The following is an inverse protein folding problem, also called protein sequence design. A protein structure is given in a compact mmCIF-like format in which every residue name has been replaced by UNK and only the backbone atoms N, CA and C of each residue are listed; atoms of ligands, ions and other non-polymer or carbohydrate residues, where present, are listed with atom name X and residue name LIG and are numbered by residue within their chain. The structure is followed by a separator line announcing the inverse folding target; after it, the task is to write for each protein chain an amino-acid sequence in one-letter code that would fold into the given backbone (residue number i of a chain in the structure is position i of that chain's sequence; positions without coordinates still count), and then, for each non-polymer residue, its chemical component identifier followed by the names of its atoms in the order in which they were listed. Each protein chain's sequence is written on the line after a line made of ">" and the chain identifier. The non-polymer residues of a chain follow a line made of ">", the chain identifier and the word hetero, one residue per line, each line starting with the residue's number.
data_IF_703648161479
#
_entry.id   IF_703648161479
#
_cell.length_a   1.000
_cell.length_b   1.000
_cell.length_c   1.000
_cell.angle_alpha   90.00
_cell.angle_beta   90.00
_cell.angle_gamma   90.00
#
_symmetry.space_group_name_H-M   'P 1'
#
loop_
_entity.id
_entity.type
_entity.pdbx_description
1 polymer ?
#
# COMPACT_ATOMS: atom_id res chain seq x y z
N UNK A 1 -33.29 -24.22 -24.84
CA UNK A 1 -33.47 -24.55 -22.95
C UNK A 1 -33.03 -25.28 -22.55
N UNK A 2 -31.59 -25.51 -22.82
CA UNK A 2 -30.42 -25.85 -22.06
C UNK A 2 -29.38 -24.53 -21.47
N UNK A 3 -29.70 -23.19 -22.16
CA UNK A 3 -28.71 -22.33 -21.73
C UNK A 3 -29.19 -20.81 -20.88
N UNK A 4 -30.34 -21.73 -20.41
CA UNK A 4 -31.17 -20.52 -19.21
C UNK A 4 -30.87 -21.70 -17.55
N UNK A 5 -30.07 -22.56 -18.07
CA UNK A 5 -30.37 -23.42 -16.25
C UNK A 5 -28.41 -23.23 -16.01
N UNK A 6 -28.27 -22.36 -16.50
CA UNK A 6 -26.52 -22.57 -15.78
C UNK A 6 -26.39 -21.39 -15.94
N UNK A 7 -27.02 -20.42 -15.06
CA UNK A 7 -26.99 -18.60 -14.94
C UNK A 7 -27.79 -18.82 -13.19
N UNK A 8 -27.85 -19.40 -12.27
CA UNK A 8 -28.24 -19.45 -10.86
C UNK A 8 -27.16 -20.35 -10.13
N UNK A 9 -26.12 -20.95 -10.53
CA UNK A 9 -25.26 -21.72 -9.88
C UNK A 9 -24.10 -20.56 -8.87
N UNK A 10 -24.91 -20.61 -7.80
CA UNK A 10 -23.87 -19.81 -6.77
C UNK A 10 -22.50 -19.67 -7.72
N UNK A 11 -21.58 -19.33 -6.92
CA UNK A 11 -19.86 -19.41 -7.84
C UNK A 11 -19.27 -20.44 -6.45
N UNK A 12 -19.81 -20.76 -5.60
CA UNK A 12 -19.39 -21.54 -4.84
C UNK A 12 -19.58 -23.58 -5.10
N UNK A 13 -20.91 -23.44 -5.87
CA UNK A 13 -21.12 -24.63 -6.48
C UNK A 13 -20.42 -24.75 -7.85
N UNK A 14 -20.44 -23.86 -8.27
CA UNK A 14 -19.38 -23.75 -9.53
C UNK A 14 -18.26 -24.45 -9.57
N UNK A 15 -17.23 -23.57 -8.23
CA UNK A 15 -16.26 -24.42 -7.68
C UNK A 15 -15.93 -26.09 -7.77
N UNK A 16 -16.80 -26.49 -6.60
CA UNK A 16 -17.01 -28.39 -6.32
C UNK A 16 -16.97 -28.82 -7.82
N UNK A 17 -17.53 -28.40 -8.60
CA UNK A 17 -17.82 -29.38 -10.13
C UNK A 17 -16.43 -29.52 -10.77
N UNK A 18 -15.86 -28.46 -10.56
CA UNK A 18 -14.25 -28.93 -11.66
C UNK A 18 -12.88 -29.23 -11.11
N UNK A 19 -12.68 -29.64 -9.75
CA UNK A 19 -11.57 -30.11 -9.45
C UNK A 19 -11.95 -30.97 -8.55
N UNK A 20 -11.23 -32.28 -9.09
CA UNK A 20 -10.79 -33.39 -8.55
C UNK A 20 -10.08 -32.87 -7.08
N UNK A 21 -10.40 -32.95 -5.76
CA UNK A 21 -9.52 -32.53 -4.66
C UNK A 21 -8.08 -33.56 -4.19
N UNK A 22 -7.69 -34.43 -5.25
CA UNK A 22 -7.22 -35.26 -4.91
C UNK A 22 -5.68 -34.37 -5.25
N UNK A 23 -5.65 -34.20 -6.12
CA UNK A 23 -4.32 -33.26 -6.68
C UNK A 23 -3.49 -32.32 -5.95
N UNK A 24 -2.44 -32.87 -5.49
CA UNK A 24 -1.38 -32.00 -4.50
C UNK A 24 -1.16 -31.10 -5.32
N UNK A 25 -1.50 -29.87 -4.80
CA UNK A 25 -1.00 -28.83 -5.73
C UNK A 25 0.61 -28.81 -4.57
N UNK A 26 1.60 -28.60 -5.75
CA UNK A 26 3.13 -28.11 -5.33
C UNK A 26 4.00 -27.09 -6.40
N UNK A 27 4.53 -26.84 -5.42
CA UNK A 27 5.59 -25.33 -6.40
C UNK A 27 5.05 -24.05 -6.05
N UNK A 28 5.52 -23.20 -6.91
CA UNK A 28 5.56 -21.67 -6.71
C UNK A 28 3.90 -21.93 -7.17
N UNK A 29 3.54 -20.45 -6.69
CA UNK A 29 2.24 -19.90 -6.97
C UNK A 29 2.19 -18.95 -8.19
N UNK A 30 1.30 -19.19 -9.72
CA UNK A 30 1.93 -18.66 -10.51
C UNK A 30 1.68 -16.74 -10.13
N UNK A 31 0.63 -16.49 -9.25
CA UNK A 31 0.37 -15.21 -8.50
C UNK A 31 0.04 -15.26 -7.43
N UNK A 32 1.02 -13.98 -6.57
CA UNK A 32 0.96 -14.11 -5.53
C UNK A 32 -0.13 -12.80 -4.98
N UNK A 33 -0.39 -13.02 -3.59
CA UNK A 33 -1.97 -12.25 -3.19
C UNK A 33 -0.94 -10.89 -2.76
N UNK A 34 -0.19 -10.43 -3.07
CA UNK A 34 0.76 -9.19 -3.72
C UNK A 34 0.55 -8.58 -4.45
N UNK A 35 0.12 -9.34 -5.41
CA UNK A 35 -0.70 -8.73 -7.04
C UNK A 35 -2.27 -8.03 -6.26
N UNK A 36 -2.21 -7.02 -6.72
CA UNK A 36 -3.37 -5.96 -6.57
C UNK A 36 -4.48 -6.60 -7.14
N UNK A 37 -4.52 -7.09 -8.35
CA UNK A 37 -5.40 -8.07 -8.98
C UNK A 37 -6.06 -8.84 -8.24
N UNK A 38 -4.83 -9.85 -8.29
CA UNK A 38 -5.44 -11.21 -7.40
C UNK A 38 -5.89 -10.77 -6.27
N UNK A 39 -4.99 -9.84 -5.38
CA UNK A 39 -5.94 -9.78 -3.72
C UNK A 39 -6.98 -9.43 -3.77
N UNK A 40 -7.68 -8.50 -5.07
CA UNK A 40 -8.80 -8.01 -5.31
C UNK A 40 -10.05 -9.39 -5.45
N UNK A 41 -9.65 -9.62 -6.59
CA UNK A 41 -10.27 -11.23 -7.23
C UNK A 41 -10.52 -11.80 -6.18
N UNK A 42 -9.50 -12.17 -5.17
CA UNK A 42 -9.30 -13.49 -4.46
C UNK A 42 -10.61 -12.99 -2.98
N UNK A 43 -10.04 -11.48 -2.48
CA UNK A 43 -11.26 -11.13 -1.41
C UNK A 43 -12.71 -11.03 -2.00
N UNK A 44 -13.01 -10.53 -2.97
CA UNK A 44 -13.92 -10.65 -4.06
C UNK A 44 -14.89 -11.56 -4.07
N UNK A 45 -14.16 -12.87 -4.70
CA UNK A 45 -15.12 -14.04 -4.67
C UNK A 45 -14.71 -15.05 -3.15
N UNK A 46 -13.74 -14.72 -2.57
CA UNK A 46 -14.26 -15.44 -1.36
C UNK A 46 -14.93 -14.66 0.02
N UNK A 47 -15.78 -14.61 0.46
CA UNK A 47 -16.64 -13.39 1.15
C UNK A 47 -15.68 -14.36 3.02
N UNK A 48 -15.62 -15.35 2.88
CA UNK A 48 -15.60 -16.42 4.02
C UNK A 48 -14.09 -15.92 4.56
N UNK A 49 -12.84 -15.28 3.68
CA UNK A 49 -11.99 -14.96 3.74
C UNK A 49 -11.67 -13.23 3.97
N UNK A 50 -12.92 -12.30 3.18
CA UNK A 50 -12.97 -10.76 3.50
C UNK A 50 -13.44 -10.79 4.34
N UNK A 51 -14.25 -11.50 5.35
CA UNK A 51 -14.91 -11.54 6.56
C UNK A 51 -14.03 -11.54 7.68
N UNK A 52 -13.20 -13.16 7.57
CA UNK A 52 -12.09 -13.18 8.73
C UNK A 52 -10.70 -12.34 8.37
N UNK A 53 -10.51 -11.89 7.43
CA UNK A 53 -9.26 -10.34 7.57
C UNK A 53 -10.15 -9.25 7.93
N UNK A 54 -11.17 -8.73 7.79
CA UNK A 54 -11.73 -7.80 8.82
C UNK A 54 -12.25 -7.64 9.55
N UNK A 55 -12.60 -8.99 10.29
CA UNK A 55 -12.39 -9.23 12.02
C UNK A 55 -10.92 -9.51 12.35
N UNK A 56 -9.73 -9.86 11.60
CA UNK A 56 -8.70 -9.95 12.26
C UNK A 56 -8.31 -8.34 12.25
N UNK A 57 -8.26 -6.87 11.05
CA UNK A 57 -8.13 -6.31 10.43
C UNK A 57 -8.87 -5.11 12.03
N UNK A 58 -10.21 -4.87 11.98
CA UNK A 58 -10.67 -4.42 13.04
C UNK A 58 -10.87 -4.87 14.32
N UNK A 59 -10.43 -6.46 14.89
CA UNK A 59 -10.28 -6.72 16.00
C UNK A 59 -12.41 -6.94 16.72
N UNK A 60 -13.10 -7.63 15.14
CA UNK A 60 -14.07 -7.84 15.62
C UNK A 60 -14.77 -9.63 15.48
N UNK A 61 -15.66 -9.43 16.29
CA UNK A 61 -16.24 -11.02 16.37
C UNK A 61 -16.73 -11.09 15.23
N UNK A 62 -16.79 -12.16 14.88
CA UNK A 62 -17.71 -13.03 13.45
C UNK A 62 -19.02 -12.64 13.16
N UNK A 63 -19.59 -12.47 14.55
CA UNK A 63 -21.06 -12.51 14.89
C UNK A 63 -21.61 -11.04 14.91
N UNK A 64 -20.31 -9.88 14.67
CA UNK A 64 -20.00 -8.50 15.01
C UNK A 64 -20.78 -8.20 13.18
N UNK A 65 -20.11 -9.23 12.33
CA UNK A 65 -20.12 -8.32 10.93
C UNK A 65 -21.81 -8.84 10.38
N UNK A 66 -22.47 -8.21 10.71
CA UNK A 66 -24.04 -8.74 10.25
C UNK A 66 -24.30 -8.47 8.23
N UNK A 67 -23.39 -7.70 7.63
CA UNK A 67 -23.49 -7.47 6.38
C UNK A 67 -21.75 -7.12 5.39
N UNK A 68 -21.91 -7.44 4.35
CA UNK A 68 -20.91 -6.78 3.55
C UNK A 68 -21.13 -6.44 2.14
N UNK A 69 -20.70 -5.29 1.98
CA UNK A 69 -21.47 -5.22 -0.01
C UNK A 69 -20.13 -3.70 0.09
N UNK A 70 -19.35 -5.19 -1.47
CA UNK A 70 -18.74 -4.41 -2.10
C UNK A 70 -19.29 -3.49 -2.92
N UNK A 71 -18.58 -2.46 -2.86
CA UNK A 71 -19.34 -1.19 -4.09
C UNK A 71 -18.34 -1.31 -5.30
N UNK A 72 -17.38 -1.42 -5.48
CA UNK A 72 -16.54 -1.01 -6.78
C UNK A 72 -15.83 -2.70 -7.25
N UNK A 73 -16.85 -3.71 -6.86
CA UNK A 73 -16.78 -4.81 -7.43
C UNK A 73 -16.08 -4.95 -8.95
N UNK A 74 -14.92 -6.16 -9.19
CA UNK A 74 -14.41 -6.58 -10.62
C UNK A 74 -15.75 -6.88 -11.30
N UNK A 75 -15.78 -6.30 -12.57
CA UNK A 75 -16.75 -6.91 -13.50
C UNK A 75 -15.94 -7.60 -14.64
N UNK A 76 -16.17 -8.96 -14.68
CA UNK A 76 -15.46 -10.01 -15.80
C UNK A 76 -16.21 -9.93 -16.88
N UNK A 77 -15.36 -9.70 -17.69
CA UNK A 77 -15.94 -9.88 -19.00
C UNK A 77 -15.72 -8.16 -19.86
N UNK A 78 -15.34 -7.25 -19.15
CA UNK A 78 -15.03 -5.78 -19.11
C UNK A 78 -13.47 -5.60 -19.57
N UNK A 79 -13.47 -5.17 -21.36
CA UNK A 79 -11.85 -4.90 -21.13
C UNK A 79 -11.39 -3.48 -20.78
N UNK A 80 -10.49 -4.28 -19.67
CA UNK A 80 -9.76 -3.00 -18.72
C UNK A 80 -8.62 -2.74 -19.00
N UNK A 81 -9.27 -1.50 -19.58
CA UNK A 81 -7.36 -0.32 -20.11
C UNK A 81 -7.02 -0.45 -18.57
N UNK A 82 -5.14 -1.13 -18.75
CA UNK A 82 -4.60 -1.24 -17.93
C UNK A 82 -4.01 0.25 -17.14
N UNK A 83 -4.62 1.21 -17.06
CA UNK A 83 -4.76 2.37 -16.89
C UNK A 83 -5.55 2.71 -15.39
N UNK A 84 -6.95 2.59 -15.81
CA UNK A 84 -8.08 3.04 -14.94
C UNK A 84 -8.51 1.86 -14.17
N UNK A 85 -8.01 0.88 -13.91
CA UNK A 85 -8.33 -0.16 -12.61
C UNK A 85 -8.23 0.21 -11.68
N UNK A 86 -8.68 0.79 -10.86
CA UNK A 86 -9.04 1.32 -9.39
C UNK A 86 -9.06 -0.42 -9.11
N UNK A 87 -8.30 -0.30 -8.19
CA UNK A 87 -7.84 -2.30 -7.22
C UNK A 87 -7.90 -2.14 -6.22
N UNK A 88 -8.26 -1.49 -5.45
CA UNK A 88 -8.57 -1.03 -3.78
C UNK A 88 -9.99 -1.55 -4.21
N UNK A 89 -10.56 -2.09 -2.72
CA UNK A 89 -11.69 -2.65 -2.54
C UNK A 89 -12.38 -1.67 -1.52
N UNK A 90 -13.34 -1.13 -2.12
CA UNK A 90 -14.65 -0.72 -1.37
C UNK A 90 -15.73 -1.03 -0.52
N UNK A 91 -15.62 -1.25 0.12
CA UNK A 91 -17.12 -1.39 1.05
C UNK A 91 -17.68 -1.04 2.21
N UNK A 92 -19.02 -1.55 2.33
CA UNK A 92 -19.89 -1.14 3.05
C UNK A 92 -20.22 -2.10 4.59
N UNK A 93 -19.89 -2.13 5.44
CA UNK A 93 -19.54 -3.12 6.76
C UNK A 93 -20.60 -2.38 7.45
N UNK A 94 -22.17 -3.83 7.97
CA UNK A 94 -23.13 -3.10 8.46
C UNK A 94 -23.82 -1.71 8.26
N UNK A 95 -23.90 -1.83 7.32
CA UNK A 95 -24.72 -0.61 6.51
C UNK A 95 -24.19 0.49 6.95
N UNK A 96 -23.56 0.90 8.46
CA UNK A 96 -23.07 1.98 8.37
C UNK A 96 -21.31 2.50 8.70
N UNK A 97 -20.64 1.90 8.08
CA UNK A 97 -18.92 2.01 7.90
C UNK A 97 -18.72 1.34 6.55
N UNK A 98 -17.70 3.19 6.01
CA UNK A 98 -17.46 2.83 4.92
C UNK A 98 -16.00 2.23 4.98
N UNK A 99 -15.61 1.39 4.39
CA UNK A 99 -14.16 1.03 4.16
C UNK A 99 -13.24 0.99 2.77
N UNK A 100 -12.30 1.18 2.54
CA UNK A 100 -11.36 1.27 1.50
C UNK A 100 -9.70 0.24 1.93
N UNK A 101 -10.11 -0.82 1.59
CA UNK A 101 -9.12 -1.69 1.65
C UNK A 101 -8.01 -1.53 0.68
N UNK A 102 -6.93 -1.83 0.54
CA UNK A 102 -6.00 -1.11 -0.23
C UNK A 102 -4.61 -2.22 -0.11
N UNK A 103 -3.73 -3.09 -1.37
CA UNK A 103 -2.67 -4.09 -1.48
C UNK A 103 -1.82 -2.43 -1.84
N UNK A 104 -0.76 -2.10 -1.44
CA UNK A 104 0.67 -1.51 -1.97
C UNK A 104 1.39 -2.13 -1.69
N UNK A 105 2.10 -2.30 -2.67
CA UNK A 105 4.17 -3.19 -2.95
C UNK A 105 4.80 -2.49 -2.64
N UNK A 106 4.70 -1.21 -3.64
CA UNK A 106 5.67 -0.63 -3.83
C UNK A 106 5.77 0.93 -3.04
N UNK A 107 7.02 1.27 -2.79
CA UNK A 107 6.93 2.53 -1.62
C UNK A 107 7.04 3.60 -2.40
N UNK A 108 6.18 5.01 -2.78
CA UNK A 108 6.37 6.00 -3.41
C UNK A 108 6.27 6.91 -3.53
N UNK A 109 6.55 6.68 -2.06
CA UNK A 109 6.76 8.01 -0.53
C UNK A 109 5.82 8.64 -0.23
N UNK A 110 4.60 8.37 -0.69
CA UNK A 110 3.32 9.31 -0.75
C UNK A 110 2.42 8.55 0.32
N UNK A 111 2.66 7.85 0.95
CA UNK A 111 2.13 7.18 1.82
C UNK A 111 0.87 7.86 2.42
N UNK A 112 1.19 8.42 3.47
CA UNK A 112 0.60 9.61 4.13
C UNK A 112 -0.71 10.32 3.36
N UNK A 113 -0.19 10.72 2.60
CA UNK A 113 -1.08 12.17 1.54
C UNK A 113 -2.17 10.73 0.71
N UNK A 114 -1.93 9.62 0.36
CA UNK A 114 -2.55 8.93 -0.46
C UNK A 114 -3.53 8.33 0.42
N UNK A 115 -3.20 7.48 1.88
CA UNK A 115 -4.28 7.42 2.56
C UNK A 115 -5.35 8.30 3.23
N UNK A 116 -4.60 9.51 3.87
CA UNK A 116 -5.79 10.75 3.96
C UNK A 116 -6.36 11.43 2.58
N UNK A 117 -5.72 11.12 1.77
CA UNK A 117 -7.16 11.68 0.46
C UNK A 117 -7.88 10.37 0.29
N UNK A 118 -8.20 9.35 0.27
CA UNK A 118 -9.10 8.46 -0.10
C UNK A 118 -9.98 8.33 1.29
N UNK A 119 -9.05 8.42 2.86
CA UNK A 119 -10.26 8.51 3.53
C UNK A 119 -11.05 9.75 3.68
N UNK A 120 -10.30 11.22 3.34
CA UNK A 120 -11.16 12.27 3.28
C UNK A 120 -12.21 12.37 1.80
N UNK A 121 -12.10 11.52 0.33
CA UNK A 121 -12.79 11.91 -0.27
C UNK A 121 -14.06 10.82 0.27
N UNK A 122 -14.14 9.26 0.48
CA UNK A 122 -14.93 9.04 1.45
C UNK A 122 -15.60 9.87 2.24
N UNK A 123 -15.02 10.42 3.27
CA UNK A 123 -15.59 11.08 4.53
C UNK A 123 -16.72 11.96 4.15
N UNK A 124 -16.50 12.54 2.89
CA UNK A 124 -17.46 13.65 2.48
C UNK A 124 -18.18 13.17 1.67
N UNK A 125 -19.60 12.07 2.53
CA UNK A 125 -20.43 11.60 1.30
C UNK A 125 -22.16 11.85 1.28
N UNK A 126 -22.23 13.50 2.40
CA UNK A 126 -22.96 14.00 2.75
C UNK A 126 -23.47 14.68 1.35
N UNK A 127 -24.62 13.83 1.10
CA UNK A 127 -25.68 15.40 -0.06
C UNK A 127 -26.09 16.94 0.76
N UNK A 128 -26.21 17.60 0.23
CA UNK A 128 -26.68 19.04 0.33
C UNK A 128 -28.21 18.42 1.50
N UNK A 129 -28.09 19.39 2.63
CA UNK A 129 -29.41 19.08 3.31
C UNK A 129 -29.16 17.76 4.26
N UNK A 130 -28.13 17.41 4.37
CA UNK A 130 -28.09 16.14 4.69
C UNK A 130 -27.76 16.59 6.08
N UNK A 131 -27.93 15.75 7.58
CA UNK A 131 -27.57 16.24 8.63
C UNK A 131 -25.95 16.04 8.89
N UNK A 132 -25.33 16.63 9.30
CA UNK A 132 -23.82 16.21 9.92
C UNK A 132 -23.68 15.17 10.98
N UNK A 133 -24.40 14.68 11.91
CA UNK A 133 -24.72 13.94 12.71
C UNK A 133 -24.58 12.15 12.02
N UNK A 134 -25.15 12.28 10.22
CA UNK A 134 -25.29 10.97 9.71
C UNK A 134 -24.29 10.50 8.90
N UNK A 135 -23.11 11.38 8.77
CA UNK A 135 -22.05 10.90 8.62
C UNK A 135 -21.55 9.57 9.12
N UNK A 136 -21.59 8.42 8.12
CA UNK A 136 -20.89 7.00 8.11
C UNK A 136 -19.69 7.18 8.72
N UNK A 137 -18.68 6.24 9.81
CA UNK A 137 -17.57 5.90 10.21
C UNK A 137 -16.85 5.60 8.65
N UNK A 138 -15.93 5.98 8.46
CA UNK A 138 -14.69 5.66 7.55
C UNK A 138 -13.66 5.31 8.20
N UNK A 139 -13.15 4.17 7.25
CA UNK A 139 -12.29 3.52 7.55
C UNK A 139 -11.14 3.16 6.19
N UNK A 140 -9.73 3.84 6.31
CA UNK A 140 -8.58 3.28 5.32
C UNK A 140 -7.93 2.16 5.79
N UNK A 141 -7.15 1.09 5.23
CA UNK A 141 -6.85 0.06 5.54
C UNK A 141 -5.92 -0.12 4.58
N UNK A 142 -4.69 -0.24 4.77
CA UNK A 142 -3.36 -0.20 3.87
C UNK A 142 -2.88 -1.44 4.18
N UNK A 143 -2.44 -2.68 3.25
CA UNK A 143 -2.11 -3.54 3.33
C UNK A 143 -0.17 -3.60 2.26
N UNK A 144 0.60 -2.99 3.11
CA UNK A 144 2.02 -2.47 2.73
C UNK A 144 3.05 -3.72 2.82
N UNK A 145 3.60 -4.03 1.43
CA UNK A 145 4.99 -4.38 1.67
C UNK A 145 6.40 -3.37 1.75
N UNK A 146 5.84 -2.80 2.35
CA UNK A 146 7.23 -1.92 3.13
C UNK A 146 6.50 -0.98 4.30
N UNK A 147 7.46 -0.49 4.86
CA UNK A 147 7.30 0.95 5.95
C UNK A 147 7.64 2.02 5.21
N UNK A 148 6.22 2.82 5.43
CA UNK A 148 6.23 4.18 4.98
C UNK A 148 7.58 5.13 6.10
N UNK A 149 8.25 6.21 4.98
CA UNK A 149 9.30 6.69 5.94
C UNK A 149 8.78 7.24 7.27
N UNK A 150 10.06 7.62 7.52
CA UNK A 150 9.22 8.27 9.18
C UNK A 150 7.91 7.13 10.75
N UNK A 151 7.65 6.32 9.70
CA UNK A 151 6.85 5.69 10.93
C UNK A 151 7.38 4.25 11.19
N UNK A 152 6.72 3.50 12.35
CA UNK A 152 7.18 2.72 13.43
C UNK A 152 7.15 1.59 12.02
N UNK A 153 8.36 0.66 12.94
CA UNK A 153 8.79 -0.78 12.17
C UNK A 153 7.97 -1.70 13.17
N UNK A 154 6.21 -1.38 12.61
CA UNK A 154 5.99 -2.64 13.32
C UNK A 154 4.80 -3.21 12.13
N UNK A 155 4.65 -4.70 12.97
CA UNK A 155 3.78 -5.44 11.84
C UNK A 155 2.30 -4.54 11.66
N UNK A 156 1.90 -4.31 12.57
CA UNK A 156 0.60 -3.59 12.50
C UNK A 156 0.00 -2.14 13.65
N UNK A 157 -0.33 -1.30 12.82
CA UNK A 157 -1.20 0.06 13.60
C UNK A 157 -2.51 0.80 12.81
N UNK A 158 -2.83 1.51 13.91
CA UNK A 158 -3.96 1.61 14.08
C UNK A 158 -3.75 3.81 14.19
N UNK A 159 -4.13 4.37 13.41
CA UNK A 159 -4.42 6.09 13.75
C UNK A 159 -5.95 6.73 13.46
N UNK A 160 -5.98 7.25 14.52
CA UNK A 160 -6.52 7.78 15.22
C UNK A 160 -6.84 9.62 15.07
N UNK A 161 -8.27 9.95 14.64
CA UNK A 161 -7.94 11.60 15.10
C UNK A 161 -8.32 12.12 16.67
N UNK A 162 -7.32 12.53 17.62
CA UNK A 162 -7.02 12.67 19.03
C UNK A 162 -6.11 14.04 18.81
N UNK A 163 -6.93 14.49 20.32
CA UNK A 163 -5.88 15.55 21.09
C UNK A 163 -4.33 15.35 21.59
N UNK A 164 -3.21 16.18 20.71
CA UNK A 164 -1.90 15.77 20.47
C UNK A 164 -1.42 15.94 22.32
N UNK A 165 -1.96 16.72 22.92
CA UNK A 165 -1.67 16.60 24.20
C UNK A 165 -2.25 16.05 25.45
N UNK A 166 -3.07 15.26 25.22
CA UNK A 166 -3.74 14.11 26.22
C UNK A 166 -3.96 12.71 26.06
N UNK A 167 -4.27 13.01 24.57
CA UNK A 167 -4.81 11.53 23.83
C UNK A 167 -6.28 11.55 23.56
N UNK A 168 -7.25 12.57 24.23
CA UNK A 168 -8.50 12.57 24.52
C UNK A 168 -8.61 12.00 22.38
N UNK A 169 -9.57 11.42 21.65
CA UNK A 169 -10.28 11.00 20.79
C UNK A 169 -11.07 12.00 20.49
N UNK A 170 -11.27 12.55 19.63
CA UNK A 170 -11.71 13.76 18.99
C UNK A 170 -13.34 13.32 18.40
N UNK A 171 -13.02 12.07 17.46
CA UNK A 171 -13.54 11.66 16.73
C UNK A 171 -13.38 10.61 16.47
N UNK A 172 -14.97 9.26 16.93
CA UNK A 172 -14.25 7.46 16.05
C UNK A 172 -14.71 8.00 14.90
N UNK A 173 -15.09 8.56 14.21
CA UNK A 173 -15.75 8.58 12.88
C UNK A 173 -14.83 8.51 11.29
N UNK A 174 -13.44 8.49 11.65
CA UNK A 174 -12.50 8.02 10.89
C UNK A 174 -11.05 7.79 11.51
N UNK A 175 -10.41 6.33 10.97
CA UNK A 175 -9.64 5.50 11.23
C UNK A 175 -8.35 5.31 10.11
N UNK A 176 -7.04 5.19 10.53
CA UNK A 176 -6.49 4.72 9.08
C UNK A 176 -5.76 3.56 9.99
N UNK A 177 -5.68 1.89 9.27
CA UNK A 177 -4.99 1.09 9.43
C UNK A 177 -3.94 0.61 8.80
N UNK A 178 -2.95 -0.12 9.10
CA UNK A 178 -2.23 -0.52 8.04
C UNK A 178 -1.18 -2.12 8.72
N UNK A 179 -1.31 -2.65 7.70
CA UNK A 179 -0.78 -4.06 7.77
C UNK A 179 1.02 -4.31 7.09
N UNK A 180 1.81 -3.86 8.26
CA UNK A 180 3.34 -3.98 7.33
C UNK A 180 3.80 -5.31 7.06
N UNK A 181 3.33 -6.08 6.00
CA UNK A 181 4.09 -7.18 5.56
C UNK A 181 5.45 -7.55 5.38
N UNK A 182 6.54 -6.28 5.55
CA UNK A 182 7.58 -6.28 5.81
C UNK A 182 8.09 -6.03 7.08
N UNK A 183 7.13 -6.62 8.33
CA UNK A 183 7.11 -6.79 9.15
C UNK A 183 7.38 -7.63 10.08
N UNK A 184 6.90 -8.95 9.09
CA UNK A 184 6.83 -10.30 9.36
C UNK A 184 7.44 -10.79 9.91
N UNK A 185 7.60 -11.65 11.15
CA UNK A 185 8.57 -12.33 11.49
C UNK A 185 9.23 -12.26 12.84
N UNK A 186 8.89 -11.33 13.59
CA UNK A 186 8.80 -10.73 15.26
C UNK A 186 7.95 -11.94 15.93
N UNK A 187 8.28 -12.44 16.41
CA UNK A 187 8.04 -13.44 17.12
C UNK A 187 6.52 -13.18 18.29
N UNK A 188 6.94 -11.98 18.68
CA UNK A 188 5.74 -11.48 19.77
C UNK A 188 4.76 -11.39 19.29
N UNK A 189 4.63 -10.74 17.54
CA UNK A 189 3.45 -10.19 16.90
C UNK A 189 2.69 -11.43 16.81
N UNK A 190 3.23 -12.27 16.50
CA UNK A 190 2.62 -13.97 16.50
C UNK A 190 2.13 -14.31 17.67
N UNK A 191 2.34 -14.09 18.89
CA UNK A 191 1.42 -14.59 19.99
C UNK A 191 0.44 -13.31 20.69
N UNK A 192 0.76 -12.15 20.31
CA UNK A 192 -0.03 -10.82 20.34
C UNK A 192 -0.90 -10.58 19.08
N UNK A 193 -1.12 -11.05 18.10
CA UNK A 193 -1.50 -10.87 17.40
C UNK A 193 -1.75 -11.93 16.22
N UNK A 194 -2.53 -12.89 16.71
CA UNK A 194 -2.04 -14.63 16.15
C UNK A 194 -2.85 -14.57 14.56
N UNK A 195 -4.29 -13.84 14.28
CA UNK A 195 -4.88 -13.66 13.36
C UNK A 195 -4.28 -13.18 12.48
N UNK A 196 -4.23 -11.54 11.94
CA UNK A 196 -3.50 -10.83 11.76
C UNK A 196 -2.04 -11.32 11.29
N UNK A 197 -1.35 -11.72 11.61
CA UNK A 197 -0.19 -12.83 11.94
C UNK A 197 -0.43 -13.83 10.85
N UNK A 198 -1.35 -14.27 10.74
CA UNK A 198 -1.84 -15.86 10.03
C UNK A 198 -2.04 -14.82 8.19
N UNK A 199 -3.13 -13.98 8.41
CA UNK A 199 -3.06 -13.47 7.28
C UNK A 199 -2.28 -12.16 6.48
N UNK A 200 -1.19 -12.15 7.75
CA UNK A 200 0.34 -11.72 6.72
C UNK A 200 1.01 -12.68 6.33
N UNK A 201 0.85 -13.93 6.51
CA UNK A 201 1.86 -14.89 6.00
C UNK A 201 1.05 -15.19 4.50
N UNK A 202 -0.37 -15.41 4.90
CA UNK A 202 -1.31 -16.14 3.52
C UNK A 202 -0.28 -14.99 2.29
N UNK A 203 -0.79 -13.51 2.82
CA UNK A 203 -0.26 -12.43 1.45
C UNK A 203 0.94 -12.35 1.48
N UNK A 204 2.04 -13.07 2.16
CA UNK A 204 3.64 -13.22 1.96
C UNK A 204 3.89 -14.31 1.31
N UNK A 205 3.38 -15.53 1.47
CA UNK A 205 3.20 -16.99 0.22
C UNK A 205 3.26 -16.85 -0.67
N UNK A 206 4.20 -17.75 -1.43
CA UNK A 206 4.65 -17.47 -2.41
C UNK A 206 4.76 -19.32 -2.97
N UNK A 207 4.45 -20.23 -2.54
CA UNK A 207 4.23 -21.73 -2.87
C UNK A 207 2.75 -21.91 -2.03
N UNK A 208 2.62 -23.14 -2.88
CA UNK A 208 1.14 -24.04 -2.53
C UNK A 208 1.36 -24.81 -0.69
N UNK A 209 2.64 -24.88 -0.98
CA UNK A 209 2.82 -25.83 0.38
C UNK A 209 2.63 -24.49 1.41
N UNK A 210 3.16 -23.50 1.72
CA UNK A 210 3.38 -22.43 2.64
C UNK A 210 2.10 -22.08 2.71
N UNK A 211 0.82 -22.46 1.90
CA UNK A 211 -0.69 -21.69 1.64
C UNK A 211 -1.12 -23.08 2.57
N UNK A 212 -1.39 -24.25 2.25
CA UNK A 212 -0.86 -25.82 2.41
C UNK A 212 -1.14 -25.52 4.38
N UNK A 213 -0.02 -25.10 4.48
CA UNK A 213 0.44 -25.57 6.00
C UNK A 213 -0.37 -24.43 6.94
N UNK A 214 -0.41 -23.08 6.31
CA UNK A 214 -1.63 -22.49 6.98
C UNK A 214 -2.76 -22.74 7.33
N UNK A 215 -3.44 -23.28 6.17
CA UNK A 215 -4.93 -24.19 5.96
C UNK A 215 -4.54 -25.03 7.01
N UNK A 216 -4.09 -26.18 7.59
CA UNK A 216 -4.06 -26.93 8.72
C UNK A 216 -4.53 -26.49 9.60
N UNK A 217 -4.51 -24.78 9.94
CA UNK A 217 -5.02 -25.44 11.61
C UNK A 217 -6.01 -24.09 10.99
N UNK A 218 -6.31 -23.37 10.28
CA UNK A 218 -7.26 -22.39 9.67
C UNK A 218 -8.37 -22.14 8.82
N UNK A 219 -9.41 -22.66 8.62
CA UNK A 219 -10.66 -23.11 8.04
C UNK A 219 -10.89 -22.09 6.59
N UNK A 220 -10.64 -20.93 7.04
CA UNK A 220 -10.66 -20.05 5.99
C UNK A 220 -9.88 -20.03 5.21
N UNK A 221 -8.49 -20.43 5.44
CA UNK A 221 -7.08 -20.32 4.57
C UNK A 221 -7.27 -21.08 4.19
N UNK A 222 -7.59 -22.73 4.77
CA UNK A 222 -7.59 -23.66 4.05
C UNK A 222 -9.31 -23.65 2.61
N UNK A 223 -10.11 -22.94 2.77
CA UNK A 223 -11.17 -22.72 2.12
C UNK A 223 -10.52 -22.04 0.80
N UNK A 224 -9.43 -20.93 1.06
CA UNK A 224 -8.57 -19.80 0.56
C UNK A 224 -8.48 -20.39 -0.51
N UNK A 225 -7.68 -22.13 -0.42
CA UNK A 225 -6.86 -22.43 -1.59
C UNK A 225 -7.50 -23.05 -2.72
N UNK A 226 -8.57 -23.11 -2.48
CA UNK A 226 -9.93 -23.49 -3.61
C UNK A 226 -10.17 -22.61 -4.27
N UNK A 227 -10.53 -20.92 -4.18
CA UNK A 227 -10.85 -20.05 -4.28
C UNK A 227 -9.40 -19.58 -5.24
N UNK A 228 -7.95 -19.65 -4.81
CA UNK A 228 -7.15 -19.47 -5.34
C UNK A 228 -6.21 -20.14 -6.56
N UNK A 229 -7.26 -21.61 -6.47
CA UNK A 229 -6.50 -22.19 -7.57
C UNK A 229 -7.46 -22.03 -8.56
N UNK A 230 -8.56 -21.82 -8.68
CA UNK A 230 -9.56 -21.56 -9.44
C UNK A 230 -9.18 -19.98 -10.50
N UNK A 231 -8.76 -19.16 -10.02
CA UNK A 231 -8.30 -17.60 -9.75
C UNK A 231 -7.10 -17.49 -10.84
N UNK A 232 -6.71 -19.16 -10.15
CA UNK A 232 -4.69 -19.24 -10.88
C UNK A 232 -4.88 -19.83 -12.38
N UNK A 233 -6.36 -20.64 -12.42
CA UNK A 233 -6.82 -21.71 -13.72
C UNK A 233 -7.30 -21.28 -14.67
N UNK A 234 -7.73 -19.84 -14.34
CA UNK A 234 -8.64 -18.85 -15.24
C UNK A 234 -8.09 -18.26 -16.15
N UNK A 235 -8.06 -18.57 -17.64
CA UNK A 235 -7.35 -17.91 -18.36
C UNK A 235 -7.54 -16.35 -18.39
N UNK A 236 -8.84 -15.63 -18.38
CA UNK A 236 -9.18 -14.37 -18.68
C UNK A 236 -8.59 -13.57 -17.11
N UNK A 237 -8.70 -14.34 -16.15
CA UNK A 237 -7.95 -13.66 -14.87
C UNK A 237 -6.27 -13.60 -14.75
N UNK A 238 -5.88 -14.46 -15.90
CA UNK A 238 -4.03 -14.85 -15.68
C UNK A 238 -3.74 -13.75 -16.88
N UNK A 239 -4.21 -13.29 -17.97
CA UNK A 239 -4.49 -12.45 -18.86
C UNK A 239 -4.20 -10.85 -18.63
N UNK A 240 -5.38 -10.77 -16.90
CA UNK A 240 -5.25 -9.68 -15.85
C UNK A 240 -4.22 -9.63 -15.26
N UNK A 241 -4.11 -10.58 -14.39
CA UNK A 241 -2.42 -10.76 -13.81
C UNK A 241 -1.26 -9.89 -14.48
N UNK A 242 -1.34 -10.77 -15.89
CA UNK A 242 0.21 -10.56 -16.52
C UNK A 242 0.00 -9.21 -16.47
N UNK A 243 -0.91 -8.71 -17.08
CA UNK A 243 -0.98 -7.24 -17.41
C UNK A 243 -0.55 -5.98 -16.69
N UNK A 244 -0.87 -6.60 -15.02
CA UNK A 244 -1.12 -5.85 -13.86
C UNK A 244 1.11 -6.33 -13.92
N UNK A 245 1.35 -7.19 -13.96
CA UNK A 245 2.88 -7.68 -14.00
C UNK A 245 3.55 -6.45 -14.42
N UNK A 246 3.31 -6.87 -15.71
CA UNK A 246 3.97 -5.86 -17.04
C UNK A 246 3.82 -4.13 -16.69
N UNK A 247 2.58 -3.78 -16.49
CA UNK A 247 2.50 -1.99 -15.37
C UNK A 247 3.43 -1.88 -14.37
N UNK A 248 3.31 -2.84 -13.69
CA UNK A 248 4.06 -2.70 -12.36
C UNK A 248 5.73 -2.61 -12.81
N UNK A 249 6.48 -3.65 -13.63
CA UNK A 249 7.72 -3.60 -13.92
C UNK A 249 8.08 -1.98 -14.93
N UNK A 250 6.71 -1.28 -15.80
CA UNK A 250 7.20 -1.01 -16.72
C UNK A 250 7.36 0.67 -15.56
N UNK A 251 6.69 0.66 -14.63
CA UNK A 251 6.59 1.84 -13.36
C UNK A 251 7.57 1.66 -12.82
N UNK A 252 8.41 0.73 -12.46
CA UNK A 252 9.70 0.48 -11.62
C UNK A 252 10.46 1.44 -12.55
N UNK A 253 10.39 0.29 -13.71
CA UNK A 253 12.00 1.40 -14.76
C UNK A 253 11.77 2.21 -14.70
N UNK A 254 10.59 3.20 -14.89
CA UNK A 254 10.40 4.68 -15.07
C UNK A 254 11.11 4.94 -13.96
N UNK A 255 10.95 4.54 -12.84
CA UNK A 255 11.29 5.29 -11.50
C UNK A 255 12.64 5.25 -11.60
N UNK A 256 12.97 3.70 -11.82
CA UNK A 256 14.36 4.02 -11.32
C UNK A 256 15.45 4.90 -12.50
N UNK A 257 15.25 4.91 -13.71
CA UNK A 257 15.18 6.04 -14.66
C UNK A 257 15.31 7.29 -14.16
N UNK A 258 14.33 8.08 -13.35
CA UNK A 258 13.86 9.02 -13.34
C UNK A 258 14.85 9.20 -11.89
N UNK A 259 15.52 8.40 -11.03
CA UNK A 259 16.41 8.49 -10.08
C UNK A 259 17.51 8.46 -10.86
N UNK A 260 18.00 8.21 -11.47
CA UNK A 260 19.31 8.13 -11.82
C UNK A 260 19.62 9.45 -12.52
N UNK A 261 18.43 9.61 -13.16
CA UNK A 261 19.00 10.97 -14.25
C UNK A 261 19.07 12.25 -12.82
N UNK A 262 18.10 12.15 -11.66
CA UNK A 262 18.30 13.36 -10.97
C UNK A 262 19.52 12.83 -9.59
N UNK A 263 20.18 11.78 -9.60
CA UNK A 263 21.56 11.76 -9.09
C UNK A 263 22.71 12.08 -9.99
N UNK A 264 22.79 12.05 -11.42
CA UNK A 264 23.14 12.74 -12.57
C UNK A 264 23.65 14.05 -12.50
N UNK A 265 21.98 14.58 -12.32
CA UNK A 265 22.14 16.54 -12.13
C UNK A 265 22.32 16.82 -10.72
N UNK A 266 22.62 16.22 -9.48
CA UNK A 266 22.80 16.41 -8.47
C UNK A 266 24.07 16.78 -8.14
N UNK A 267 24.75 15.51 -9.22
CA UNK A 267 26.53 15.21 -8.76
C UNK A 267 27.23 16.56 -10.45
N UNK A 268 26.36 16.97 -11.44
CA UNK A 268 26.86 18.03 -12.13
C UNK A 268 26.72 19.53 -11.03
N UNK A 269 25.31 19.38 -10.43
CA UNK A 269 25.43 20.89 -9.09
C UNK A 269 26.20 20.63 -8.54
N UNK A 270 26.74 19.86 -8.15
CA UNK A 270 27.54 19.66 -6.77
C UNK A 270 29.04 19.89 -7.41
N UNK A 271 29.44 19.48 -8.92
CA UNK A 271 31.35 20.42 -9.40
C UNK A 271 30.59 21.32 -9.68
N UNK A 272 29.71 22.06 -10.01
CA UNK A 272 29.62 23.58 -10.14
C UNK A 272 29.73 24.31 -8.85
N UNK A 273 28.86 24.12 -7.64
CA UNK A 273 29.39 24.72 -6.34
C UNK A 273 30.33 24.39 -5.90
N UNK A 274 31.51 22.94 -6.64
CA UNK A 274 32.86 22.95 -6.05
C UNK A 274 33.82 23.69 -6.98
N UNK A 275 33.50 23.91 -8.33
CA UNK A 275 34.00 25.12 -9.22
C UNK A 275 34.02 26.87 -8.65
N UNK A 276 32.64 26.90 -8.26
CA UNK A 276 32.90 28.01 -7.57
C UNK A 276 32.84 28.46 -6.88
N UNK A 277 33.08 27.61 -5.44
CA UNK A 277 34.14 27.95 -4.25
C UNK A 277 35.24 27.81 -4.58
N UNK A 278 36.14 27.83 -5.09
CA UNK A 278 37.41 27.38 -5.81
C UNK A 278 37.79 28.76 -6.49
N UNK A 279 36.63 29.28 -6.78
CA UNK A 279 36.83 30.63 -7.79
C UNK A 279 36.73 31.51 -6.52
N UNK A 280 35.75 31.97 -5.69
CA UNK A 280 35.37 32.70 -4.69
C UNK A 280 36.49 32.86 -3.92
N UNK A 281 37.23 31.49 -3.06
CA UNK A 281 38.63 31.38 -2.85
C UNK A 281 39.55 32.00 -2.93
N UNK A 282 39.59 31.50 -4.34
CA UNK A 282 41.03 32.87 -5.46
C UNK A 282 40.87 33.99 -5.50
N UNK A 283 39.78 34.56 -5.63
CA UNK A 283 39.26 36.08 -5.55
C UNK A 283 39.65 36.53 -3.90
N UNK A 284 38.88 35.80 -3.03
CA UNK A 284 39.26 35.98 -1.80
C UNK A 284 40.90 36.32 -1.07
N UNK A 285 41.77 35.44 -1.53
CA UNK A 285 43.13 36.23 -1.83
C UNK A 285 43.50 36.52 -2.06
N UNK A 286 43.65 36.80 -3.29
CA UNK A 286 43.75 38.02 -4.16
C UNK A 286 43.16 39.21 -3.42
N UNK A 287 41.95 39.72 -3.36
CA UNK A 287 41.31 40.94 -1.82
C UNK A 287 42.06 40.82 -0.54
N UNK A 288 42.52 39.74 -0.17
CA UNK A 288 43.48 40.32 1.11
C UNK A 288 44.89 40.41 0.91
N UNK A 289 45.41 40.32 -0.58
CA UNK A 289 46.77 40.71 -0.72
C UNK A 289 46.63 42.17 -1.40
N UNK A 290 45.79 42.58 -2.07
CA UNK A 290 45.66 43.66 -2.10
C UNK A 290 45.23 44.82 -0.89
N UNK A 291 44.22 44.36 0.07
CA UNK A 291 44.05 44.95 1.16
C UNK A 291 45.39 45.26 1.77
N UNK A 292 46.10 44.11 1.97
CA UNK A 292 47.75 44.18 2.70
C UNK A 292 48.45 45.13 2.41
N UNK A 293 48.84 45.41 0.40
CA UNK A 293 49.23 45.85 -0.08
C UNK A 293 48.93 47.83 -0.18
N UNK A 294 47.58 47.61 -0.02
CA UNK A 294 47.05 49.28 0.34
C UNK A 294 46.99 49.16 1.42
N UNK A 295 47.35 49.31 2.66
CA UNK A 295 48.02 48.99 3.85
C UNK A 295 49.31 49.81 4.33
N UNK A 296 50.01 48.72 3.52
CA UNK A 296 51.48 49.15 2.98
C UNK A 296 52.04 50.75 2.40
N UNK A 297 51.07 50.71 1.20
CA UNK A 297 50.81 52.08 0.97
C UNK A 297 51.01 53.31 1.55
N UNK A 298 49.38 52.80 2.48
CA UNK A 298 49.12 54.12 3.56
C UNK A 298 49.98 54.02 4.70
N UNK A 299 50.98 53.44 5.38
CA UNK A 299 51.66 53.80 6.04
C UNK A 299 53.04 54.20 5.27
N UNK A 300 53.62 54.20 4.36
CA UNK A 300 54.86 54.91 3.41
C UNK A 300 54.17 56.16 3.09
N UNK A 301 52.88 56.41 2.63
CA UNK A 301 52.38 57.83 2.70
C UNK A 301 52.44 58.69 3.76
N UNK A 302 52.33 58.14 4.89
CA UNK A 302 51.94 58.56 6.22
C UNK A 302 53.50 59.12 7.15
N UNK A 303 54.42 58.26 6.61
CA UNK A 303 55.96 58.92 6.43
C UNK A 303 56.35 59.88 5.73
N UNK A 304 56.34 59.66 4.55
CA UNK A 304 56.71 60.61 3.71
C UNK A 304 55.99 62.04 4.19
N UNK A 305 54.80 62.37 4.39
CA UNK A 305 54.15 63.56 5.15
C UNK A 305 54.71 64.09 6.17
N UNK A 306 55.19 63.23 7.41
CA UNK A 306 56.00 63.72 8.69
C UNK A 306 57.65 64.17 8.48
N UNK A 307 58.09 64.22 7.26
CA UNK A 307 59.22 64.81 7.19
C UNK A 307 59.19 65.76 5.95
#
# INVERSE_FOLDING_TARGET
>A
MEDEKNKNISATQKHTLIFDSKEKLTGKLPYTLTNDFMFKAFLQENEAALRGLLCALLSLKSQEIQSIVITNPIKYGEKIDGKTLVLDIKLVLNNNQMINLEMQVANLGNWPERSLTYLCRMFDHLKAGENYTSVKKVIHIGILNFTPTDFPEELYSHYTFCNKENGHIYSDKIGIYMLQLNQLGNPKDQENLPDLYHWAQLFCATTWEEIQMLGENNEVIKDSIVTLKYLTADEEMQMQMEGRERYRRDMEASRRLGQQENEQQLKEQQKRIDEQQETIDKITSENIEQAREIERLKQLLSQKKAT
#
